data_IF_191974608150
#
_entry.id   IF_191974608150
#
_cell.length_a   1.000
_cell.length_b   1.000
_cell.length_c   1.000
_cell.angle_alpha   90.00
_cell.angle_beta   90.00
_cell.angle_gamma   90.00
#
_symmetry.space_group_name_H-M   'P 1'
#
loop_
_entity.id
_entity.type
_entity.pdbx_description
1 polymer ?
#
# COMPACT_ATOMS: atom_id res chain seq x y z
N UNK A 1 12.58 45.60 57.37
CA UNK A 1 10.87 45.13 57.42
C UNK A 1 10.51 46.22 55.86
N UNK A 2 10.15 45.09 55.39
CA UNK A 2 9.48 45.42 53.88
C UNK A 2 9.10 43.90 53.28
N UNK A 3 7.87 43.68 53.20
CA UNK A 3 7.16 42.64 52.96
C UNK A 3 6.44 43.69 51.50
N UNK A 4 6.31 42.57 50.69
CA UNK A 4 5.97 42.54 49.52
C UNK A 4 4.93 41.25 48.44
N UNK A 5 3.56 41.02 48.42
CA UNK A 5 2.74 40.67 48.63
C UNK A 5 2.80 40.18 47.19
N UNK A 6 2.06 38.86 46.64
CA UNK A 6 2.21 38.02 45.36
C UNK A 6 0.15 38.52 44.83
N UNK A 7 0.02 38.71 43.50
CA UNK A 7 -1.33 38.58 43.52
C UNK A 7 -1.99 37.40 42.88
N UNK A 8 -3.44 36.85 43.08
CA UNK A 8 -3.99 35.93 43.05
C UNK A 8 -4.65 36.08 41.46
N UNK A 9 -4.71 35.64 40.92
CA UNK A 9 -5.63 35.24 39.44
C UNK A 9 -6.13 33.95 39.53
N UNK A 10 -7.43 33.87 39.41
CA UNK A 10 -8.56 33.36 38.85
C UNK A 10 -8.85 31.92 38.38
N UNK A 11 -9.61 31.34 38.54
CA UNK A 11 -10.00 29.68 38.30
C UNK A 11 -10.93 30.29 37.46
N UNK A 12 -11.47 29.77 35.79
CA UNK A 12 -12.54 29.54 34.95
C UNK A 12 -12.58 28.28 34.95
N UNK A 13 -14.01 28.73 35.71
CA UNK A 13 -15.47 27.53 35.08
C UNK A 13 -15.57 27.39 34.30
N UNK A 14 -15.71 26.65 33.27
CA UNK A 14 -16.72 26.32 31.76
C UNK A 14 -17.66 25.26 32.01
N UNK A 15 -18.70 25.33 31.60
CA UNK A 15 -19.70 24.62 31.28
C UNK A 15 -19.69 23.29 30.48
N UNK A 16 -20.23 22.06 31.63
CA UNK A 16 -20.76 20.84 31.03
C UNK A 16 -22.25 21.13 30.37
N UNK A 17 -22.47 21.17 28.89
CA UNK A 17 -23.39 21.07 28.41
C UNK A 17 -23.53 19.46 28.04
N UNK A 18 -25.10 18.72 28.27
CA UNK A 18 -25.50 17.46 27.75
C UNK A 18 -26.28 17.83 26.60
N UNK A 19 -26.45 16.97 25.51
CA UNK A 19 -27.37 17.07 24.75
C UNK A 19 -27.68 15.47 24.57
N UNK A 20 -28.47 15.17 25.04
CA UNK A 20 -29.07 13.66 24.77
C UNK A 20 -30.14 13.84 24.02
N UNK A 21 -30.04 13.55 22.67
CA UNK A 21 -31.57 12.76 21.81
C UNK A 21 -31.19 11.71 20.49
N UNK A 22 -31.01 10.35 20.75
CA UNK A 22 -32.46 9.84 20.46
C UNK A 22 -32.65 9.74 18.85
N UNK A 23 -31.66 8.50 18.16
CA UNK A 23 -32.09 7.54 17.93
C UNK A 23 -33.51 7.44 16.38
N UNK A 24 -33.19 6.74 15.06
CA UNK A 24 -34.12 6.32 14.52
C UNK A 24 -33.30 5.28 13.57
N UNK A 25 -33.64 4.21 14.06
CA UNK A 25 -33.18 2.87 13.15
C UNK A 25 -34.26 2.72 12.25
N UNK A 26 -34.16 2.02 11.36
CA UNK A 26 -35.00 1.70 10.67
C UNK A 26 -34.60 -0.19 10.01
N UNK A 27 -35.16 -0.60 10.30
CA UNK A 27 -35.14 -2.48 10.04
C UNK A 27 -35.39 -2.83 8.82
N UNK A 28 -34.40 -3.76 8.26
CA UNK A 28 -35.07 -4.97 7.93
C UNK A 28 -34.40 -6.47 7.85
N UNK A 29 -34.68 -7.24 8.81
CA UNK A 29 -34.40 -8.54 8.98
C UNK A 29 -34.40 -9.66 7.64
N UNK A 30 -33.88 -10.12 7.56
CA UNK A 30 -33.57 -11.45 6.93
C UNK A 30 -34.67 -12.12 5.83
N UNK A 31 -34.07 -12.65 4.44
CA UNK A 31 -34.60 -14.24 4.85
C UNK A 31 -33.49 -14.84 3.53
N UNK A 32 -33.27 -16.06 4.31
CA UNK A 32 -32.66 -17.17 3.20
C UNK A 32 -33.24 -17.94 2.74
N UNK A 33 -32.53 -18.75 1.57
CA UNK A 33 -33.01 -20.05 1.05
C UNK A 33 -33.86 -19.48 -0.60
N UNK A 34 -34.35 -19.78 -1.75
CA UNK A 34 -33.81 -21.42 -1.78
C UNK A 34 -33.73 -21.41 -3.74
N UNK A 35 -32.77 -22.81 -3.66
CA UNK A 35 -32.86 -23.42 -4.93
C UNK A 35 -33.82 -23.28 -5.87
N UNK A 36 -34.06 -23.49 -7.30
CA UNK A 36 -34.73 -24.25 -7.94
C UNK A 36 -33.40 -23.96 -9.75
N UNK A 37 -33.27 -24.96 -9.91
CA UNK A 37 -33.79 -26.28 -10.65
C UNK A 37 -34.78 -25.78 -12.04
N UNK A 38 -34.57 -25.46 -12.70
CA UNK A 38 -35.37 -25.45 -14.13
C UNK A 38 -34.42 -26.20 -15.42
N UNK A 39 -35.03 -26.85 -15.99
CA UNK A 39 -35.02 -27.50 -17.51
C UNK A 39 -35.43 -27.66 -18.03
N UNK A 40 -34.83 -28.03 -19.55
CA UNK A 40 -35.21 -27.50 -20.70
C UNK A 40 -35.31 -26.24 -21.56
N UNK A 41 -34.94 -26.01 -22.78
CA UNK A 41 -35.31 -27.10 -24.15
C UNK A 41 -34.00 -26.53 -25.29
N UNK A 42 -33.05 -27.74 -25.67
CA UNK A 42 -33.30 -27.40 -27.10
C UNK A 42 -33.67 -27.40 -27.96
N UNK A 43 -33.61 -25.86 -28.74
CA UNK A 43 -34.36 -26.19 -30.19
C UNK A 43 -33.14 -25.55 -31.18
N UNK A 44 -32.89 -26.65 -32.06
CA UNK A 44 -31.50 -26.62 -33.19
C UNK A 44 -32.35 -25.90 -34.46
N UNK A 45 -31.51 -25.56 -35.36
CA UNK A 45 -31.65 -25.18 -36.98
C UNK A 45 -30.51 -24.52 -37.55
N UNK A 46 -29.64 -24.62 -38.69
CA UNK A 46 -29.31 -25.91 -39.45
C UNK A 46 -28.05 -25.47 -39.76
N UNK A 47 -27.50 -26.26 -40.20
CA UNK A 47 -26.19 -26.33 -40.67
C UNK A 47 -26.04 -26.16 -42.37
N UNK A 48 -25.93 -25.26 -42.97
CA UNK A 48 -25.11 -24.55 -44.47
C UNK A 48 -23.88 -25.41 -44.51
N UNK A 49 -23.73 -26.47 -45.07
CA UNK A 49 -22.94 -27.25 -46.39
C UNK A 49 -22.29 -26.14 -47.04
N UNK A 50 -21.26 -25.82 -47.42
CA UNK A 50 -20.77 -25.53 -48.89
C UNK A 50 -19.41 -25.84 -49.25
N UNK A 51 -19.55 -26.68 -50.10
CA UNK A 51 -18.61 -27.48 -51.15
C UNK A 51 -17.79 -26.50 -51.38
N UNK A 52 -16.67 -27.03 -51.20
CA UNK A 52 -15.42 -26.58 -52.28
C UNK A 52 -15.18 -27.14 -53.60
N UNK A 53 -14.89 -26.75 -54.49
CA UNK A 53 -14.30 -26.94 -55.30
C UNK A 53 -12.83 -26.83 -55.46
N UNK A 54 -11.89 -27.24 -56.33
CA UNK A 54 -10.20 -28.08 -56.38
C UNK A 54 -9.67 -26.79 -57.20
N UNK A 55 -8.06 -26.95 -56.71
CA UNK A 55 -7.34 -25.89 -57.83
C UNK A 55 -7.23 -25.67 -59.60
N UNK A 56 -7.11 -24.87 -60.18
CA UNK A 56 -6.61 -24.16 -61.28
C UNK A 56 -5.54 -23.16 -60.48
N UNK A 57 -3.97 -23.97 -61.46
CA UNK A 57 -3.14 -22.56 -61.24
C UNK A 57 -2.86 -22.22 -62.82
N UNK A 58 -1.99 -21.45 -63.20
CA UNK A 58 -0.89 -21.05 -64.19
C UNK A 58 0.15 -20.35 -63.85
N UNK A 59 1.19 -20.75 -64.68
CA UNK A 59 2.76 -20.25 -64.14
C UNK A 59 3.28 -19.53 -65.20
N UNK A 60 4.55 -18.51 -64.49
CA UNK A 60 5.19 -17.85 -65.00
C UNK A 60 5.12 -16.55 -65.80
N UNK A 61 6.40 -15.70 -65.97
CA UNK A 61 7.50 -15.36 -65.58
C UNK A 61 8.40 -14.55 -64.48
N UNK A 62 9.67 -15.20 -64.33
CA UNK A 62 10.93 -14.29 -63.28
C UNK A 62 10.97 -12.79 -63.83
N UNK A 63 10.76 -11.77 -63.16
CA UNK A 63 11.47 -10.88 -63.03
C UNK A 63 12.21 -10.68 -61.63
N UNK A 64 13.61 -11.01 -61.88
CA UNK A 64 14.95 -10.37 -60.77
C UNK A 64 15.27 -8.92 -60.84
N UNK A 65 15.04 -8.04 -59.86
CA UNK A 65 15.52 -6.84 -59.77
C UNK A 65 15.32 -6.89 -57.74
N UNK A 66 16.05 -6.13 -57.09
CA UNK A 66 17.27 -6.65 -57.00
C UNK A 66 16.55 -6.51 -54.60
N UNK A 67 18.06 -7.10 -53.89
CA UNK A 67 17.37 -7.48 -52.37
C UNK A 67 17.33 -5.45 -51.61
N UNK A 68 16.13 -5.83 -51.02
CA UNK A 68 15.76 -5.21 -49.72
C UNK A 68 16.96 -4.83 -49.08
N UNK A 69 17.62 -4.06 -47.88
CA UNK A 69 18.77 -4.21 -47.01
C UNK A 69 18.23 -4.92 -46.08
N UNK A 70 19.48 -5.26 -45.47
CA UNK A 70 19.68 -6.36 -44.49
C UNK A 70 19.08 -6.29 -43.57
N UNK A 71 18.05 -6.92 -43.09
CA UNK A 71 17.02 -6.96 -41.71
C UNK A 71 18.41 -7.10 -40.64
N UNK A 72 18.54 -6.10 -39.83
CA UNK A 72 19.28 -6.58 -38.41
C UNK A 72 18.46 -7.77 -37.36
N UNK A 73 19.16 -9.09 -37.54
CA UNK A 73 18.55 -10.34 -36.76
C UNK A 73 18.45 -9.16 -35.40
N UNK A 74 17.79 -8.89 -34.96
CA UNK A 74 17.53 -8.86 -33.11
C UNK A 74 17.35 -10.43 -32.95
N UNK A 75 18.46 -10.41 -32.19
CA UNK A 75 18.76 -11.56 -30.78
C UNK A 75 17.50 -11.43 -30.28
N UNK A 76 16.48 -12.40 -29.90
CA UNK A 76 15.13 -12.51 -28.98
C UNK A 76 15.88 -13.27 -28.01
N UNK A 77 16.31 -12.64 -27.39
CA UNK A 77 16.75 -12.76 -25.68
C UNK A 77 17.44 -11.47 -25.20
N UNK A 78 16.47 -10.88 -24.32
CA UNK A 78 16.46 -9.87 -23.85
C UNK A 78 14.98 -9.18 -23.11
N UNK A 79 15.23 -8.91 -22.00
CA UNK A 79 13.70 -7.91 -21.03
C UNK A 79 13.22 -7.03 -22.29
N UNK A 80 12.40 -6.68 -22.12
CA UNK A 80 11.69 -5.64 -22.39
C UNK A 80 12.62 -4.34 -22.78
N UNK A 81 12.77 -3.71 -23.96
CA UNK A 81 13.54 -2.70 -24.46
C UNK A 81 13.33 -1.55 -22.89
N UNK A 82 14.48 -1.44 -21.71
CA UNK A 82 14.18 -0.50 -20.79
C UNK A 82 14.54 1.04 -21.28
N UNK A 83 13.68 2.24 -21.09
CA UNK A 83 13.74 2.96 -21.40
C UNK A 83 14.96 3.86 -21.18
N UNK A 84 16.10 4.26 -22.09
CA UNK A 84 17.58 4.64 -21.52
C UNK A 84 17.14 5.39 -21.06
N UNK A 85 16.43 6.54 -21.42
CA UNK A 85 16.04 8.10 -20.09
C UNK A 85 14.78 8.15 -20.05
N UNK A 86 14.50 7.28 -19.58
CA UNK A 86 13.07 7.08 -18.52
C UNK A 86 13.86 7.73 -17.00
N UNK A 87 13.02 8.53 -16.93
CA UNK A 87 13.44 8.59 -14.91
C UNK A 87 12.52 7.66 -14.08
N UNK A 88 11.47 6.86 -14.19
CA UNK A 88 10.72 6.88 -13.28
C UNK A 88 10.34 4.58 -14.22
N UNK A 89 11.73 4.43 -13.82
CA UNK A 89 11.58 3.07 -14.29
C UNK A 89 12.35 2.13 -13.76
N UNK A 90 12.51 0.72 -14.05
CA UNK A 90 12.97 -0.71 -13.14
C UNK A 90 12.91 -0.58 -11.65
N UNK A 91 13.54 -1.66 -11.12
CA UNK A 91 13.83 -1.54 -9.59
C UNK A 91 14.33 -0.22 -9.09
N UNK A 92 13.56 -0.16 -7.59
CA UNK A 92 13.81 0.90 -6.67
C UNK A 92 13.33 0.24 -5.20
N UNK A 93 14.36 0.78 -4.23
CA UNK A 93 14.34 0.35 -2.76
C UNK A 93 13.40 2.05 -2.13
N UNK A 94 12.61 1.87 -1.52
CA UNK A 94 12.24 2.80 -0.36
C UNK A 94 12.82 2.63 1.02
N UNK A 95 13.46 3.33 1.54
CA UNK A 95 14.34 3.30 2.88
C UNK A 95 14.02 4.05 3.68
N UNK A 96 12.88 5.37 3.83
CA UNK A 96 12.93 6.45 4.47
C UNK A 96 13.60 7.25 4.91
N UNK A 97 15.26 6.79 4.45
CA UNK A 97 16.21 8.19 5.26
C UNK A 97 16.36 9.10 5.22
N UNK A 98 15.30 9.51 3.93
CA UNK A 98 14.82 11.13 3.79
C UNK A 98 14.03 11.95 4.14
N UNK A 99 13.58 10.58 4.76
CA UNK A 99 11.92 11.40 5.24
C UNK A 99 12.31 12.17 6.51
N UNK A 100 10.97 12.60 6.95
CA UNK A 100 11.10 13.99 8.41
C UNK A 100 10.47 12.48 8.76
N UNK A 101 10.16 13.26 10.53
CA UNK A 101 9.56 12.31 11.44
C UNK A 101 8.12 13.21 11.43
N UNK A 102 7.67 12.30 11.89
CA UNK A 102 5.92 12.62 11.81
C UNK A 102 4.97 11.55 10.91
N UNK A 103 3.55 12.46 10.62
CA UNK A 103 2.82 10.58 9.94
C UNK A 103 3.57 11.15 8.74
N UNK A 104 3.26 9.80 7.87
CA UNK A 104 3.90 9.74 6.45
C UNK A 104 3.16 10.40 5.32
N UNK A 105 2.83 11.56 4.90
CA UNK A 105 2.07 11.99 3.96
C UNK A 105 2.45 11.49 2.49
N UNK A 106 1.24 11.38 1.64
CA UNK A 106 1.07 10.62 0.53
C UNK A 106 1.46 12.22 -0.70
N UNK A 107 2.28 12.16 -1.65
CA UNK A 107 3.07 10.75 -1.89
C UNK A 107 4.42 10.63 -1.16
N UNK A 108 4.94 9.11 -0.90
CA UNK A 108 6.33 9.15 -0.56
C UNK A 108 7.16 8.74 -1.42
N UNK A 109 7.67 9.56 -2.12
CA UNK A 109 8.33 9.57 -3.43
C UNK A 109 6.96 9.73 -4.81
N UNK A 110 7.07 8.61 -5.16
CA UNK A 110 5.64 7.80 -6.55
C UNK A 110 4.92 6.76 -5.64
N UNK A 111 4.95 6.34 -4.71
CA UNK A 111 4.14 5.42 -3.73
C UNK A 111 3.04 6.08 -2.90
N UNK A 112 2.29 5.93 -2.65
CA UNK A 112 0.75 5.90 -1.62
C UNK A 112 1.11 4.84 -0.84
N UNK A 113 0.79 5.55 0.56
CA UNK A 113 0.43 4.62 1.66
C UNK A 113 -0.72 4.98 2.71
N UNK A 114 -1.80 3.77 2.92
CA UNK A 114 -2.39 4.41 3.74
C UNK A 114 -2.69 5.42 4.85
N UNK A 115 -3.68 5.90 5.85
CA UNK A 115 -3.61 6.21 6.87
C UNK A 115 -2.90 4.88 7.84
N UNK A 116 -2.08 5.64 8.92
CA UNK A 116 -1.53 4.48 10.01
C UNK A 116 0.35 5.01 10.03
N UNK A 117 0.36 5.21 8.75
CA UNK A 117 1.76 5.21 8.54
C UNK A 117 2.43 6.68 9.06
N UNK A 118 3.56 6.13 10.08
CA UNK A 118 4.39 7.36 10.14
C UNK A 118 6.05 7.05 10.18
N UNK A 119 6.80 8.20 10.52
CA UNK A 119 8.50 7.82 10.75
C UNK A 119 8.58 8.44 12.45
N UNK A 120 8.90 7.48 13.70
CA UNK A 120 9.06 7.79 14.90
C UNK A 120 10.10 8.96 14.90
N UNK A 121 9.96 10.05 15.79
CA UNK A 121 11.23 10.90 16.34
C UNK A 121 12.40 10.12 17.05
N UNK A 122 13.20 10.59 16.28
CA UNK A 122 14.78 10.45 16.92
C UNK A 122 14.98 10.26 18.41
N UNK A 123 14.11 10.93 19.45
CA UNK A 123 14.09 10.72 21.17
C UNK A 123 13.08 9.57 21.11
N UNK A 124 12.43 9.01 20.44
CA UNK A 124 12.03 7.44 20.23
C UNK A 124 12.74 6.38 19.29
N UNK A 125 13.49 6.64 18.83
CA UNK A 125 14.94 6.12 18.75
C UNK A 125 15.67 5.37 19.57
N UNK A 126 16.00 5.89 20.58
CA UNK A 126 16.96 5.72 21.83
C UNK A 126 15.85 4.55 22.10
N UNK A 127 14.61 4.10 22.16
CA UNK A 127 13.55 3.34 22.53
C UNK A 127 13.07 2.56 21.53
N UNK A 128 13.34 2.41 20.54
CA UNK A 128 13.18 1.37 19.49
C UNK A 128 12.79 0.46 19.39
N UNK A 129 11.60 -0.46 19.22
CA UNK A 129 11.87 -1.70 19.50
C UNK A 129 12.95 -2.33 18.11
N UNK A 130 12.71 -1.78 17.28
CA UNK A 130 13.69 -2.05 15.63
C UNK A 130 14.34 -1.28 14.98
N UNK A 131 15.68 -1.55 14.65
CA UNK A 131 16.77 -0.93 13.98
C UNK A 131 16.10 -0.70 12.42
N UNK A 132 16.17 0.64 11.76
CA UNK A 132 16.25 0.57 9.95
C UNK A 132 16.99 -0.30 9.70
N UNK A 133 17.13 -1.09 8.68
CA UNK A 133 18.13 -2.31 7.87
C UNK A 133 18.79 -1.33 6.89
N UNK A 134 18.46 0.03 6.79
CA UNK A 134 19.01 1.18 5.67
C UNK A 134 19.88 1.99 6.17
N UNK A 135 19.53 1.63 7.62
CA UNK A 135 20.47 2.94 8.87
C UNK A 135 20.40 3.90 9.09
N UNK A 136 18.92 4.39 8.60
CA UNK A 136 18.52 6.24 8.94
C UNK A 136 17.53 5.97 9.92
N UNK A 137 16.24 5.85 9.15
CA UNK A 137 15.03 5.48 9.45
C UNK A 137 14.10 4.52 8.76
N UNK A 138 13.06 4.10 9.92
CA UNK A 138 11.84 3.31 9.01
C UNK A 138 10.19 3.76 9.29
N UNK A 139 9.76 3.15 8.48
CA UNK A 139 8.15 3.38 8.82
C UNK A 139 7.47 2.03 9.92
N UNK A 140 6.69 2.71 10.82
CA UNK A 140 5.73 2.72 11.69
C UNK A 140 4.26 2.46 11.21
N UNK A 141 3.84 1.23 11.32
CA UNK A 141 2.17 1.34 11.03
C UNK A 141 1.37 0.97 12.16
N UNK A 142 0.35 2.03 12.79
CA UNK A 142 -0.03 1.71 13.86
C UNK A 142 -1.72 1.90 13.40
N UNK A 143 -2.38 0.59 13.07
CA UNK A 143 -3.23 0.46 12.84
C UNK A 143 -4.53 1.57 13.71
N UNK A 144 -4.91 2.33 13.05
CA UNK A 144 -6.25 3.53 13.18
C UNK A 144 -6.89 2.71 14.04
N UNK A 145 -7.69 1.55 14.71
CA UNK A 145 -8.44 1.26 15.74
C UNK A 145 -7.83 0.79 16.74
N UNK A 146 -6.63 0.83 16.85
CA UNK A 146 -5.93 0.52 17.84
C UNK A 146 -6.05 1.73 19.03
N UNK A 147 -5.36 2.76 18.84
CA UNK A 147 -5.52 4.25 19.44
C UNK A 147 -7.55 4.48 19.88
N UNK A 148 -7.75 3.73 19.20
CA UNK A 148 -9.73 3.74 19.07
C UNK A 148 -10.54 2.59 19.49
N UNK A 149 -10.47 2.16 20.68
CA UNK A 149 -11.27 0.85 20.39
C UNK A 149 -12.74 1.09 20.37
N UNK A 150 -13.18 0.55 19.13
CA UNK A 150 -14.20 0.51 18.79
C UNK A 150 -14.81 0.95 17.60
N UNK A 151 -14.06 0.83 16.55
CA UNK A 151 -14.16 1.69 15.09
C UNK A 151 -13.56 0.54 14.27
N UNK A 152 -13.54 -1.09 14.38
CA UNK A 152 -13.83 -1.63 13.27
C UNK A 152 -14.02 -1.61 12.15
N UNK A 153 -12.78 -1.75 10.70
CA UNK A 153 -13.26 -2.42 9.45
C UNK A 153 -12.71 -1.92 8.13
N UNK A 154 -12.02 -0.40 8.41
CA UNK A 154 -11.25 -0.41 7.10
C UNK A 154 -10.03 0.28 7.15
N UNK A 155 -9.64 0.77 8.52
CA UNK A 155 -8.10 1.14 8.61
C UNK A 155 -7.04 0.33 9.10
N UNK A 156 -7.53 -0.81 9.67
CA UNK A 156 -6.43 -2.19 10.56
C UNK A 156 -5.47 -2.62 9.40
N UNK A 157 -5.85 -2.64 8.05
CA UNK A 157 -4.91 -2.98 7.03
C UNK A 157 -4.43 -1.93 6.15
N UNK A 158 -2.51 -2.03 6.31
CA UNK A 158 -1.73 -0.95 5.38
C UNK A 158 -1.96 -1.52 3.89
N UNK A 159 -2.03 0.19 3.39
CA UNK A 159 -2.45 -0.28 2.10
C UNK A 159 -1.03 1.04 1.13
N UNK A 160 -0.29 -0.11 0.26
CA UNK A 160 0.71 0.36 -0.10
C UNK A 160 0.45 0.11 -2.13
N UNK A 161 1.00 1.28 -2.45
CA UNK A 161 0.32 1.35 -3.67
C UNK A 161 0.59 2.50 -5.05
N UNK A 162 -0.12 2.35 -5.75
CA UNK A 162 -0.13 3.90 -6.42
C UNK A 162 -1.06 4.62 -6.54
N UNK A 163 -1.99 4.40 -5.32
CA UNK A 163 -2.83 5.36 -5.04
C UNK A 163 -3.81 6.34 -6.18
N UNK A 164 -4.14 7.28 -5.97
CA UNK A 164 -5.26 8.10 -6.92
C UNK A 164 -4.86 7.68 -8.95
N UNK A 165 -3.29 6.95 -9.00
CA UNK A 165 -3.13 6.76 -9.98
C UNK A 165 -3.29 5.58 -10.89
N UNK A 166 -4.03 4.57 -9.68
CA UNK A 166 -4.22 3.24 -9.74
C UNK A 166 -5.25 3.15 -11.52
N UNK A 167 -6.56 4.01 -11.46
CA UNK A 167 -6.78 4.05 -13.08
C UNK A 167 -6.10 4.13 -14.34
N UNK A 168 -5.00 5.11 -14.26
CA UNK A 168 -3.74 5.22 -15.13
C UNK A 168 -2.87 3.76 -15.37
N UNK A 169 -2.98 3.17 -16.27
CA UNK A 169 -2.28 1.74 -17.06
C UNK A 169 -0.60 2.14 -16.61
N UNK A 170 -0.26 3.18 -17.30
CA UNK A 170 0.97 3.49 -16.80
C UNK A 170 1.41 3.09 -15.51
N UNK A 171 0.61 3.12 -14.59
CA UNK A 171 0.91 3.09 -13.26
C UNK A 171 0.96 1.62 -12.88
N UNK A 172 1.61 0.29 -12.57
CA UNK A 172 1.85 -0.77 -12.37
C UNK A 172 3.29 -0.94 -11.66
N UNK A 173 3.05 -1.38 -10.69
CA UNK A 173 4.08 -1.86 -9.77
C UNK A 173 4.04 -3.24 -9.67
N UNK A 174 5.77 -4.21 -9.56
CA UNK A 174 5.73 -5.25 -9.01
C UNK A 174 6.62 -4.72 -7.67
N UNK A 175 5.84 -5.77 -6.35
CA UNK A 175 6.33 -5.68 -5.19
C UNK A 175 7.46 -7.07 -4.95
N UNK A 176 8.61 -6.73 -4.54
CA UNK A 176 9.45 -8.21 -4.30
C UNK A 176 9.70 -8.17 -2.94
N UNK A 177 9.68 -7.25 -2.08
CA UNK A 177 10.24 -7.76 -0.88
C UNK A 177 10.16 -6.52 0.13
N UNK A 178 10.49 -6.50 1.76
CA UNK A 178 10.69 -5.62 2.35
C UNK A 178 11.65 -6.45 3.61
N UNK A 179 12.07 -5.22 4.48
CA UNK A 179 12.10 -5.66 5.79
C UNK A 179 11.56 -5.51 6.63
N UNK A 180 10.53 -6.47 7.66
CA UNK A 180 9.70 -5.99 8.26
C UNK A 180 9.97 -6.40 10.15
N UNK A 181 8.98 -6.27 10.80
CA UNK A 181 9.02 -6.22 12.25
C UNK A 181 8.03 -6.01 12.90
N UNK A 182 7.41 -6.83 14.12
CA UNK A 182 6.56 -6.24 14.46
C UNK A 182 6.14 -6.60 16.44
N UNK A 183 5.51 -5.63 16.54
CA UNK A 183 5.18 -5.28 18.48
C UNK A 183 4.71 -6.87 18.88
N UNK A 184 5.88 -8.19 18.75
CA UNK A 184 5.05 -9.38 19.75
C UNK A 184 6.44 -9.88 20.64
N UNK A 185 6.24 -9.65 21.77
CA UNK A 185 6.79 -10.75 22.76
C UNK A 185 7.36 -11.85 22.68
N UNK A 186 8.55 -12.16 22.61
CA UNK A 186 9.09 -13.41 22.33
C UNK A 186 8.95 -14.73 22.65
N UNK A 187 7.50 -14.96 23.68
CA UNK A 187 7.00 -15.85 23.68
C UNK A 187 5.86 -16.04 23.08
N UNK A 188 5.48 -15.04 22.22
CA UNK A 188 4.26 -15.30 21.06
C UNK A 188 5.11 -15.63 19.99
N UNK A 189 6.39 -15.56 19.75
CA UNK A 189 7.24 -16.50 18.72
C UNK A 189 7.43 -16.00 17.29
N UNK A 190 6.08 -15.86 16.90
CA UNK A 190 5.85 -15.25 14.99
C UNK A 190 4.47 -14.19 15.21
N UNK A 191 4.88 -13.17 14.04
CA UNK A 191 3.78 -12.54 13.29
C UNK A 191 3.83 -13.21 12.30
N UNK A 192 2.52 -12.76 12.00
CA UNK A 192 1.76 -13.27 10.82
C UNK A 192 1.43 -12.15 9.59
N UNK A 193 2.19 -11.72 8.61
CA UNK A 193 2.10 -11.03 7.77
C UNK A 193 0.88 -11.30 6.77
N UNK A 194 -0.06 -10.85 6.38
CA UNK A 194 -0.89 -11.50 5.37
C UNK A 194 -1.08 -10.37 4.31
N UNK A 195 -0.42 -10.56 3.27
CA UNK A 195 -0.05 -9.79 2.10
C UNK A 195 -1.00 -10.00 1.12
N UNK A 196 -1.89 -8.85 0.55
CA UNK A 196 -2.48 -9.44 -0.71
C UNK A 196 -2.43 -8.32 -1.41
N UNK A 197 -2.46 -9.31 -2.65
CA UNK A 197 -2.48 -8.22 -3.89
C UNK A 197 -3.47 -7.46 -4.56
N UNK A 198 -3.33 -6.11 -5.23
CA UNK A 198 -4.69 -5.88 -5.93
C UNK A 198 -4.24 -5.10 -6.98
N UNK A 199 -5.79 -4.90 -7.64
CA UNK A 199 -5.54 -4.46 -9.16
C UNK A 199 -6.78 -3.61 -9.45
N UNK A 200 -5.96 -2.39 -9.95
CA UNK A 200 -7.64 -1.63 -10.54
C UNK A 200 -8.23 -2.12 -11.27
N UNK A 201 -9.59 -2.70 -11.35
CA UNK A 201 -10.87 -3.01 -12.28
C UNK A 201 -11.38 -1.70 -13.04
N UNK A 202 -10.91 -1.86 -13.75
CA UNK A 202 -11.58 -0.38 -14.85
C UNK A 202 -13.21 -0.85 -14.89
N UNK A 203 -13.56 -1.61 -14.97
CA UNK A 203 -15.10 -2.21 -15.32
C UNK A 203 -15.76 -1.43 -14.21
N UNK A 204 -15.14 -2.13 -12.95
CA UNK A 204 -15.87 -2.05 -11.67
C UNK A 204 -15.13 0.13 -10.74
N UNK A 205 -14.24 0.24 -11.66
CA UNK A 205 -13.92 1.35 -11.40
C UNK A 205 -13.13 1.49 -9.55
N UNK A 206 -12.61 0.23 -9.43
CA UNK A 206 -12.11 0.12 -7.82
C UNK A 206 -10.96 -0.96 -8.37
N UNK A 207 -10.39 -0.74 -6.98
CA UNK A 207 -9.50 -2.11 -6.55
C UNK A 207 -10.30 -3.30 -6.53
N UNK A 208 -9.62 -4.27 -7.13
CA UNK A 208 -9.92 -5.51 -6.37
C UNK A 208 -9.33 -6.68 -6.55
N UNK A 209 -9.04 -7.50 -5.25
CA UNK A 209 -7.94 -8.38 -5.62
C UNK A 209 -8.02 -9.13 -6.27
N UNK A 210 -6.41 -9.74 -6.76
CA UNK A 210 -6.39 -11.11 -7.84
C UNK A 210 -5.99 -11.66 -7.63
N UNK A 211 -6.72 -11.81 -6.25
CA UNK A 211 -6.59 -13.91 -6.02
C UNK A 211 -5.92 -14.45 -5.50
N UNK A 212 -4.18 -13.24 -5.61
CA UNK A 212 -3.08 -13.69 -5.28
C UNK A 212 -2.76 -13.14 -3.38
N UNK A 213 -2.22 -13.80 -2.97
CA UNK A 213 -2.17 -13.44 -0.98
C UNK A 213 -1.05 -14.66 -0.51
N UNK A 214 -0.50 -14.29 0.25
CA UNK A 214 0.46 -15.22 0.90
C UNK A 214 0.87 -14.73 2.36
N UNK A 215 0.65 -15.42 3.50
CA UNK A 215 1.27 -15.17 4.47
C UNK A 215 2.45 -15.46 5.05
N UNK A 216 3.33 -14.26 5.54
CA UNK A 216 4.59 -14.31 6.18
C UNK A 216 4.90 -14.27 7.08
N UNK A 217 5.99 -15.36 7.54
CA UNK A 217 5.62 -15.40 9.64
C UNK A 217 7.13 -14.79 9.51
N UNK A 218 6.80 -13.47 10.38
CA UNK A 218 8.28 -13.00 10.34
C UNK A 218 8.64 -13.50 12.33
N UNK A 219 9.69 -13.57 12.66
CA UNK A 219 10.30 -14.18 14.40
C UNK A 219 10.09 -12.86 15.07
N UNK A 220 9.05 -13.31 16.43
CA UNK A 220 8.92 -12.10 17.00
C UNK A 220 10.47 -11.64 17.97
N UNK A 221 10.00 -10.08 18.55
CA UNK A 221 11.43 -9.90 19.09
C UNK A 221 11.75 -10.05 20.73
N UNK A 222 12.89 -10.95 20.62
CA UNK A 222 12.87 -11.67 21.87
C UNK A 222 13.01 -10.72 23.23
N UNK A 223 13.54 -9.49 22.63
CA UNK A 223 13.64 -8.44 23.51
C UNK A 223 12.30 -7.40 23.50
N UNK A 224 11.58 -7.44 23.03
CA UNK A 224 10.20 -6.60 22.68
C UNK A 224 9.76 -6.07 24.50
N UNK A 225 9.73 -5.01 24.67
CA UNK A 225 9.29 -3.85 23.99
C UNK A 225 10.64 -3.26 24.04
N UNK A 226 11.93 -3.70 24.85
CA UNK A 226 13.17 -2.68 25.22
C UNK A 226 14.18 -3.09 24.14
N UNK A 227 14.10 -3.83 23.30
CA UNK A 227 15.39 -4.06 22.17
C UNK A 227 15.68 -3.30 21.19
N UNK A 228 16.95 -3.64 20.68
CA UNK A 228 17.32 -3.27 19.34
C UNK A 228 17.37 -4.30 18.34
N UNK A 229 15.92 -4.81 17.75
CA UNK A 229 15.79 -5.96 17.28
C UNK A 229 16.04 -5.70 15.62
N UNK A 230 16.92 -6.37 15.29
CA UNK A 230 16.64 -6.31 13.58
C UNK A 230 15.27 -6.75 12.77
N UNK A 231 14.70 -5.58 11.99
CA UNK A 231 13.83 -6.39 10.77
C UNK A 231 14.03 -7.58 9.82
N UNK A 232 13.72 -8.06 9.60
CA UNK A 232 13.56 -9.58 9.11
C UNK A 232 13.28 -9.38 7.70
N UNK A 233 14.15 -9.64 6.40
CA UNK A 233 13.49 -9.46 5.39
C UNK A 233 12.76 -10.04 4.81
N UNK A 234 11.97 -10.10 4.01
CA UNK A 234 11.28 -10.98 3.13
C UNK A 234 10.92 -11.21 1.82
N UNK A 235 11.02 -11.54 1.30
CA UNK A 235 10.63 -11.27 -0.59
C UNK A 235 9.39 -12.09 -0.54
N UNK A 236 8.60 -11.16 -2.22
CA UNK A 236 7.12 -12.08 -2.15
C UNK A 236 7.19 -12.45 -3.88
N UNK A 237 6.88 -13.82 -4.04
CA UNK A 237 7.21 -13.74 -5.25
C UNK A 237 5.57 -13.98 -6.18
N UNK A 238 5.64 -13.37 -6.97
CA UNK A 238 3.99 -13.46 -7.87
C UNK A 238 3.23 -11.79 -8.02
N UNK A 239 4.12 -10.97 -7.13
CA UNK A 239 3.27 -9.63 -7.02
C UNK A 239 3.94 -8.30 -8.00
N UNK A 240 2.82 -9.15 -9.18
CA UNK A 240 3.50 -8.41 -10.72
C UNK A 240 1.87 -7.65 -11.20
N UNK A 241 2.57 -6.34 -11.73
CA UNK A 241 2.00 -5.62 -12.48
C UNK A 241 0.49 -5.10 -11.78
N UNK A 242 0.85 -4.95 -10.56
CA UNK A 242 -0.27 -4.57 -9.55
C UNK A 242 -0.71 -3.26 -9.55
N UNK A 243 -1.95 -2.75 -8.76
CA UNK A 243 -2.00 -1.20 -8.17
C UNK A 243 -1.10 -1.20 -6.95
N UNK A 244 -1.96 -1.99 -6.03
CA UNK A 244 -1.29 -1.91 -4.64
C UNK A 244 -1.18 -3.02 -3.73
N UNK A 245 -0.38 -3.65 -2.56
CA UNK A 245 -0.33 -4.53 -1.76
C UNK A 245 -1.48 -4.12 -0.83
N UNK A 246 -1.79 -4.56 0.08
CA UNK A 246 -2.61 -4.64 1.24
C UNK A 246 -2.05 -5.64 2.41
N UNK A 247 -1.92 -5.15 3.56
CA UNK A 247 -0.77 -5.92 4.66
C UNK A 247 -1.72 -5.89 5.93
N UNK A 248 -1.99 -7.13 6.35
CA UNK A 248 -2.78 -7.63 7.68
C UNK A 248 -1.78 -8.11 8.63
N UNK A 249 -0.87 -7.18 9.77
CA UNK A 249 -0.57 -8.15 10.64
C UNK A 249 -1.53 -8.93 11.58
N UNK A 250 -1.29 -9.95 12.04
CA UNK A 250 -1.50 -10.92 12.86
C UNK A 250 -0.35 -11.10 14.48
N UNK A 251 -0.52 -10.97 15.45
CA UNK A 251 -0.27 -12.17 16.16
C UNK A 251 -1.56 -13.02 17.18
N UNK A 252 -1.53 -13.89 16.46
CA UNK A 252 -2.39 -14.94 17.45
C UNK A 252 -3.70 -14.41 16.64
N UNK A 253 -4.81 -13.79 17.08
CA UNK A 253 -6.05 -12.93 16.90
C UNK A 253 -5.84 -11.71 17.36
N UNK A 254 -4.48 -10.93 17.39
CA UNK A 254 -4.68 -9.70 17.96
C UNK A 254 -4.06 -8.49 16.65
N UNK A 255 -4.20 -7.27 16.47
CA UNK A 255 -3.70 -6.89 15.90
C UNK A 255 -2.81 -5.98 16.46
N UNK A 256 -1.31 -5.31 15.70
CA UNK A 256 -0.26 -5.00 16.13
C UNK A 256 -0.15 -3.53 16.04
N UNK A 257 1.25 -3.03 16.18
CA UNK A 257 1.69 -2.09 15.20
C UNK A 257 3.00 -2.99 14.95
N UNK A 258 3.60 -2.26 13.67
CA UNK A 258 4.51 -3.34 13.09
C UNK A 258 5.76 -2.12 11.98
N UNK A 259 6.74 -2.80 11.97
CA UNK A 259 7.79 -1.98 11.45
C UNK A 259 7.91 -2.42 10.06
N UNK A 260 8.09 -1.28 8.95
CA UNK A 260 9.00 -1.39 7.64
C UNK A 260 10.18 -0.61 7.07
N UNK A 261 10.90 -1.28 6.58
CA UNK A 261 11.96 -0.79 6.04
C UNK A 261 12.31 -1.25 4.23
N UNK A 262 12.93 -0.64 3.77
CA UNK A 262 13.57 -1.49 2.50
C UNK A 262 12.92 -2.00 1.41
N UNK A 263 11.49 -2.01 1.58
CA UNK A 263 10.20 -1.63 0.51
C UNK A 263 10.91 -2.08 -1.20
N UNK A 264 11.07 -2.81 -1.55
CA UNK A 264 11.41 -3.55 -2.73
C UNK A 264 10.69 -3.26 -3.80
N UNK A 265 10.60 -2.37 -4.50
CA UNK A 265 9.15 -2.31 -5.68
C UNK A 265 9.90 -2.28 -7.21
N UNK A 266 9.34 -2.36 -8.05
CA UNK A 266 9.59 -2.06 -9.65
C UNK A 266 8.49 -1.72 -10.11
N UNK A 267 8.54 -0.66 -11.57
CA UNK A 267 7.23 -0.28 -12.31
C UNK A 267 7.75 -1.38 -13.31
N UNK A 268 6.57 -2.25 -13.26
CA UNK A 268 6.22 -3.17 -14.44
C UNK A 268 6.68 -2.78 -15.84
N UNK A 269 6.07 -2.11 -16.29
CA UNK A 269 6.76 -1.59 -17.82
C UNK A 269 7.86 -0.34 -17.25
N UNK A 270 8.28 -0.82 -18.36
CA UNK A 270 9.57 0.13 -18.07
C UNK A 270 9.86 0.31 -19.89
N UNK A 271 9.10 0.43 -20.42
CA UNK A 271 8.87 1.43 -21.92
C UNK A 271 8.90 2.79 -21.47
N UNK A 272 9.57 3.01 -22.93
CA UNK A 272 9.54 4.33 -22.94
C UNK A 272 8.36 5.07 -22.75
N UNK A 273 7.23 4.97 -23.51
CA UNK A 273 5.68 5.28 -23.29
C UNK A 273 5.10 5.69 -22.06
N UNK A 274 5.33 4.36 -21.10
CA UNK A 274 4.91 4.20 -19.88
C UNK A 274 6.00 5.17 -18.85
N UNK A 275 6.93 5.05 -19.29
CA UNK A 275 8.06 6.23 -18.21
C UNK A 275 7.81 7.60 -18.85
N UNK A 276 6.99 7.88 -19.65
CA UNK A 276 6.96 9.18 -20.41
C UNK A 276 5.18 9.83 -19.75
N UNK A 277 4.28 8.87 -19.88
CA UNK A 277 3.09 8.33 -19.22
C UNK A 277 3.43 8.92 -17.68
N UNK A 278 3.80 8.23 -17.11
CA UNK A 278 4.36 8.47 -15.46
C UNK A 278 4.86 9.97 -15.36
N UNK A 279 6.05 10.28 -15.98
CA UNK A 279 6.70 11.31 -15.67
C UNK A 279 5.44 12.70 -16.34
N UNK A 280 5.00 12.81 -17.01
CA UNK A 280 3.51 13.54 -17.51
C UNK A 280 2.43 13.54 -16.03
N UNK A 281 2.58 12.89 -14.83
CA UNK A 281 1.43 12.80 -14.28
C UNK A 281 1.30 14.11 -13.09
N UNK A 282 0.15 14.34 -13.12
CA UNK A 282 0.69 15.79 -12.11
C UNK A 282 0.59 15.36 -10.88
N UNK A 283 1.81 15.99 -10.33
CA UNK A 283 2.15 16.00 -8.37
C UNK A 283 1.19 16.13 -8.17
N UNK A 284 0.66 15.16 -6.68
CA UNK A 284 0.07 15.52 -5.85
C UNK A 284 0.04 15.49 -4.39
N UNK A 285 0.67 17.05 -4.38
CA UNK A 285 1.04 17.95 -2.86
C UNK A 285 0.28 17.45 -1.87
N UNK A 286 1.06 17.29 -0.72
CA UNK A 286 0.27 17.13 0.55
C UNK A 286 -0.48 17.79 0.94
N UNK A 287 -2.20 18.14 1.38
CA UNK A 287 -3.20 19.36 1.21
C UNK A 287 -2.64 19.81 2.63
N UNK A 288 -3.26 20.53 2.73
CA UNK A 288 -2.68 21.87 4.20
C UNK A 288 -4.17 20.98 5.41
N UNK A 289 -5.29 20.91 4.79
CA UNK A 289 -6.11 19.81 5.09
C UNK A 289 -6.43 18.83 5.67
N UNK A 290 -5.34 17.82 5.29
CA UNK A 290 -5.02 16.67 4.98
C UNK A 290 -3.88 16.94 6.63
N UNK A 291 -3.11 17.84 6.80
CA UNK A 291 -2.05 17.82 7.82
C UNK A 291 -3.14 18.64 9.14
N UNK A 292 -4.28 19.69 8.78
CA UNK A 292 -5.10 20.11 9.98
C UNK A 292 -5.99 18.46 10.31
N UNK A 293 -6.31 17.89 9.80
CA UNK A 293 -6.88 16.77 9.91
C UNK A 293 -6.11 16.12 11.11
N UNK A 294 -4.77 15.52 10.42
CA UNK A 294 -4.37 14.63 11.17
C UNK A 294 -3.47 15.12 12.16
N UNK A 295 -3.39 16.79 12.45
CA UNK A 295 -3.31 17.37 13.96
C UNK A 295 -5.06 17.16 14.87
N UNK A 296 -5.57 17.17 14.41
CA UNK A 296 -6.72 16.89 14.96
C UNK A 296 -7.43 15.58 15.73
N UNK A 297 -6.62 14.63 14.54
CA UNK A 297 -7.58 13.47 14.89
C UNK A 297 -6.36 12.64 15.78
N UNK A 298 -5.10 13.46 15.86
CA UNK A 298 -3.74 12.80 16.74
C UNK A 298 -3.69 11.73 15.67
N UNK A 299 -1.96 11.67 15.84
CA UNK A 299 -1.09 10.93 15.14
C UNK A 299 -0.66 9.85 16.05
N UNK A 300 -0.39 8.72 15.89
CA UNK A 300 0.49 8.07 17.36
C UNK A 300 0.94 7.21 17.09
N UNK A 301 2.36 7.23 17.99
CA UNK A 301 3.29 6.17 17.93
C UNK A 301 3.93 5.10 19.00
N UNK A 302 4.13 3.92 18.98
CA UNK A 302 4.83 2.92 19.49
C UNK A 302 5.66 3.69 20.55
N UNK A 303 5.88 3.11 22.00
CA UNK A 303 6.79 3.55 23.19
C UNK A 303 7.13 2.26 24.04
N UNK A 304 7.81 1.97 24.35
CA UNK A 304 8.06 1.03 25.38
C UNK A 304 7.10 0.39 26.05
N UNK A 305 6.04 1.91 26.85
CA UNK A 305 5.21 2.05 27.56
C UNK A 305 3.78 1.94 26.84
N UNK A 306 3.80 1.50 25.67
CA UNK A 306 2.63 1.60 24.79
C UNK A 306 2.77 2.92 24.02
N UNK A 307 1.61 2.80 23.43
CA UNK A 307 0.69 3.82 21.97
C UNK A 307 1.03 5.40 22.82
N UNK A 308 1.29 6.21 22.34
CA UNK A 308 1.59 7.86 22.68
C UNK A 308 1.07 8.13 21.39
N UNK A 309 0.51 9.62 21.77
CA UNK A 309 0.31 10.36 20.71
C UNK A 309 0.88 11.57 20.64
N UNK A 310 1.68 11.17 19.25
CA UNK A 310 2.52 12.20 18.64
C UNK A 310 2.56 13.64 19.15
N UNK A 311 3.84 14.45 19.09
CA UNK A 311 3.53 15.79 19.30
C UNK A 311 2.48 17.01 18.23
N UNK A 312 1.91 17.69 18.44
CA UNK A 312 1.37 18.24 17.16
C UNK A 312 2.70 18.66 16.30
N UNK A 313 3.53 19.40 17.10
CA UNK A 313 4.73 20.02 16.43
C UNK A 313 5.50 19.28 15.17
N UNK A 314 5.19 18.30 15.61
CA UNK A 314 5.82 16.81 14.68
C UNK A 314 5.64 16.59 13.41
N UNK A 315 4.07 16.91 13.59
CA UNK A 315 2.79 16.82 12.53
C UNK A 315 3.20 17.88 11.68
N UNK A 316 3.17 19.77 12.15
CA UNK A 316 3.30 20.37 11.73
C UNK A 316 5.11 20.36 10.78
N UNK A 317 5.72 20.22 11.42
CA UNK A 317 7.42 19.95 11.01
C UNK A 317 7.71 19.14 9.78
N UNK A 318 6.69 17.87 9.45
CA UNK A 318 6.73 17.00 8.16
C UNK A 318 6.35 17.69 7.09
N UNK A 319 6.35 18.52 6.88
CA UNK A 319 6.25 18.93 5.59
C UNK A 319 7.18 19.13 4.63
#
# INVERSE_FOLDING_TARGET
MATVTIPNRRAVRRQQDLVTSEVAWDNSSSTASSVASENNTLTALPSLTFSAPSAFTPSLPSATLPAPPQVSTVDASGSPPMCPTGGKIGNFTLDFDDAKTGPLFNPSRDIWFSEGFLIAPPSSQTFQSYSPSSGGQLVEFVPPSLPSLGQSGVGDTAEIGVGPNAPNHCFRIDFQGASLGCAAEGAEQWCEFEVSAYRYNDVLQREESIAWSETKRIPACPNFPHGNCQLTPVTFDGYTNITAILINLRVGTELRVWWGDDFKLGWNDNGCDAAACRASAVPQPVKREVIESAARRGVWNWTPNGLKRLDDGYIWESL
#
